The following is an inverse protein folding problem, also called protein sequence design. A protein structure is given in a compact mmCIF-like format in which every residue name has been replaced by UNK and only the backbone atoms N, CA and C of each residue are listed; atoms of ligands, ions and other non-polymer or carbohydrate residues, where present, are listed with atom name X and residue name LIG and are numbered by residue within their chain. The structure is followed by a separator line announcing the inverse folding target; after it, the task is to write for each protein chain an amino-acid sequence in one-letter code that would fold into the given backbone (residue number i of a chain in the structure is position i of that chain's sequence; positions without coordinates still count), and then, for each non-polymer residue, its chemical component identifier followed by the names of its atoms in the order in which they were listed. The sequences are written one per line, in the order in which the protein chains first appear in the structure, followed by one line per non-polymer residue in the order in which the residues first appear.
data_IF_554483160932
#
_entry.id   IF_554483160932
#
_cell.length_a   1.000
_cell.length_b   1.000
_cell.length_c   1.000
_cell.angle_alpha   90.00
_cell.angle_beta   90.00
_cell.angle_gamma   90.00
#
_symmetry.space_group_name_H-M   'P 1'
#
loop_
_entity.id
_entity.type
_entity.pdbx_description
1 polymer ?
#
# COMPACT_ATOMS: atom_id res chain seq x y z
N UNK A 1 -25.88 -3.14 -3.50
CA UNK A 1 -24.72 -3.54 -4.53
C UNK A 1 -23.76 -3.73 -3.92
N UNK A 2 -23.76 -5.40 -3.24
CA UNK A 2 -22.78 -5.27 -2.43
C UNK A 2 -21.08 -5.60 -3.04
N UNK A 3 -20.24 -4.99 -2.87
CA UNK A 3 -18.70 -5.27 -2.72
C UNK A 3 -18.58 -6.47 -2.55
N UNK A 4 -18.28 -8.07 -2.88
CA UNK A 4 -17.47 -8.91 -2.94
C UNK A 4 -16.45 -8.72 -2.38
N UNK A 5 -16.04 -8.91 -0.70
CA UNK A 5 -14.81 -8.29 -0.45
C UNK A 5 -13.74 -9.20 -0.82
N UNK A 6 -12.51 -9.53 -1.66
CA UNK A 6 -11.75 -10.23 -2.22
C UNK A 6 -10.89 -10.37 -0.88
N UNK A 7 -11.33 -11.13 -0.06
CA UNK A 7 -9.94 -11.06 1.04
C UNK A 7 -8.47 -11.26 1.07
N UNK A 8 -8.20 -11.45 -0.37
CA UNK A 8 -6.86 -11.22 -0.80
C UNK A 8 -6.32 -9.93 -1.29
N UNK A 9 -5.71 -9.46 -0.23
CA UNK A 9 -5.15 -7.93 -0.73
C UNK A 9 -4.10 -8.50 -1.82
N UNK A 10 -4.23 -6.75 -2.49
CA UNK A 10 -3.20 -6.67 -4.12
C UNK A 10 -2.51 -5.74 -3.91
N UNK A 11 -1.44 -5.39 -4.38
CA UNK A 11 -0.68 -4.28 -4.41
C UNK A 11 -1.09 -3.52 -5.26
N UNK A 12 -1.29 -2.51 -5.32
CA UNK A 12 -2.41 -2.10 -6.11
C UNK A 12 -1.15 -0.38 -6.33
N UNK A 13 -0.50 -0.31 -5.72
CA UNK A 13 0.50 1.01 -6.08
C UNK A 13 0.80 1.17 -4.66
N UNK A 14 1.94 2.73 -4.83
CA UNK A 14 2.73 3.59 -3.67
C UNK A 14 2.32 4.68 -3.52
N UNK A 15 2.60 5.29 -2.41
CA UNK A 15 2.11 6.61 -1.85
C UNK A 15 3.56 7.43 -2.52
N UNK A 16 3.46 8.65 -2.80
CA UNK A 16 4.72 9.31 -2.78
C UNK A 16 5.51 9.53 -0.84
N UNK A 17 6.40 10.12 -0.91
CA UNK A 17 6.85 9.73 0.98
C UNK A 17 6.20 10.81 1.10
N UNK A 18 5.79 10.22 2.21
CA UNK A 18 4.70 11.40 3.00
C UNK A 18 4.94 11.88 3.73
N UNK A 19 4.83 13.50 4.55
CA UNK A 19 5.20 14.31 5.33
C UNK A 19 5.50 13.83 6.68
N UNK A 20 6.54 14.37 7.30
CA UNK A 20 6.66 13.81 8.86
C UNK A 20 5.49 13.76 9.58
N UNK A 21 4.77 14.50 9.31
CA UNK A 21 3.45 14.21 10.41
C UNK A 21 2.59 13.35 9.93
N UNK A 22 2.37 13.15 9.01
CA UNK A 22 1.82 11.77 8.65
C UNK A 22 2.06 10.96 8.40
N UNK A 23 3.49 11.02 8.47
CA UNK A 23 4.89 9.31 8.75
C UNK A 23 4.42 8.77 10.30
N UNK A 24 4.55 10.12 10.78
CA UNK A 24 4.16 9.79 12.47
C UNK A 24 3.11 9.39 12.53
N UNK A 25 2.12 9.80 12.38
CA UNK A 25 0.32 9.93 12.56
C UNK A 25 0.42 7.99 12.10
N UNK A 26 0.25 7.66 10.92
CA UNK A 26 0.28 6.36 10.02
C UNK A 26 0.89 5.39 11.02
N UNK A 27 2.53 5.62 11.76
CA UNK A 27 3.37 5.17 12.12
C UNK A 27 2.58 4.53 13.83
N UNK A 28 2.12 5.44 14.33
CA UNK A 28 1.57 5.22 15.41
C UNK A 28 0.27 3.98 15.70
N UNK A 29 -0.06 4.20 14.46
CA UNK A 29 -1.39 2.58 14.33
C UNK A 29 -1.09 1.66 13.27
N UNK A 30 0.69 1.85 13.43
CA UNK A 30 0.89 0.34 12.59
C UNK A 30 1.39 -0.58 13.79
N UNK A 31 0.61 -1.76 13.51
CA UNK A 31 1.06 -2.95 14.46
C UNK A 31 2.08 -4.39 13.17
N UNK A 32 2.87 -4.32 14.17
CA UNK A 32 3.78 -5.65 13.58
C UNK A 32 2.95 -7.05 12.64
N UNK A 33 3.47 -7.14 11.51
CA UNK A 33 3.13 -8.50 11.24
C UNK A 33 2.70 -9.66 11.84
N UNK A 34 1.92 -10.17 11.70
CA UNK A 34 1.80 -11.91 13.08
C UNK A 34 2.01 -12.77 11.06
N UNK A 35 2.35 -14.13 12.07
CA UNK A 35 2.61 -15.39 10.76
C UNK A 35 1.50 -15.44 10.23
N UNK A 36 1.61 -15.70 8.99
CA UNK A 36 0.89 -16.17 7.51
C UNK A 36 0.28 -14.60 6.98
N UNK A 37 0.75 -13.26 7.34
CA UNK A 37 -0.11 -12.19 6.27
C UNK A 37 0.63 -12.80 4.92
N UNK A 38 -0.36 -12.28 4.08
CA UNK A 38 -0.78 -12.33 2.97
C UNK A 38 0.47 -11.93 2.03
N UNK A 39 1.61 -11.67 2.29
CA UNK A 39 3.05 -11.44 1.42
C UNK A 39 3.83 -11.46 2.02
N UNK A 40 3.94 -12.62 2.92
CA UNK A 40 5.27 -13.01 3.27
C UNK A 40 5.69 -13.23 2.31
N UNK A 41 6.82 -13.26 1.96
CA UNK A 41 7.96 -13.82 0.28
C UNK A 41 7.52 -13.18 -0.38
N UNK A 42 6.89 -11.63 -0.83
CA UNK A 42 6.60 -11.43 -1.74
C UNK A 42 7.36 -10.11 -2.26
N UNK A 43 7.99 -10.10 -3.15
CA UNK A 43 8.75 -8.83 -3.98
C UNK A 43 8.30 -7.72 -4.52
N UNK A 44 8.48 -6.35 -4.14
CA UNK A 44 7.62 -5.35 -4.81
C UNK A 44 8.87 -4.62 -5.10
N UNK A 45 8.77 -4.08 -6.48
CA UNK A 45 9.45 -3.62 -7.32
C UNK A 45 9.70 -2.37 -6.70
N UNK A 46 10.90 -1.43 -6.60
CA UNK A 46 11.35 0.33 -5.95
C UNK A 46 10.52 0.72 -7.26
N UNK A 47 10.73 0.73 -8.68
CA UNK A 47 9.73 1.21 -9.47
C UNK A 47 9.00 0.66 -10.54
N UNK A 48 8.54 1.23 -11.64
CA UNK A 48 7.96 0.25 -12.64
C UNK A 48 9.05 0.29 -13.85
N UNK A 49 10.01 0.79 -13.76
CA UNK A 49 11.12 0.73 -14.49
C UNK A 49 12.55 -0.23 -14.24
N UNK A 50 12.60 -0.32 -12.63
CA UNK A 50 13.65 -1.11 -11.63
C UNK A 50 12.99 -2.34 -11.54
N UNK A 51 13.96 -3.62 -11.80
CA UNK A 51 13.79 -4.86 -11.36
C UNK A 51 14.59 -4.95 -9.52
N UNK A 52 15.03 -3.48 -9.04
CA UNK A 52 15.66 -3.50 -7.69
C UNK A 52 14.43 -3.98 -6.65
N UNK A 53 14.31 -5.05 -5.83
CA UNK A 53 13.28 -4.98 -5.08
C UNK A 53 12.83 -3.96 -3.66
N UNK A 54 12.20 -3.61 -3.72
CA UNK A 54 12.30 -2.36 -1.63
C UNK A 54 11.65 -3.70 -0.88
N UNK A 55 12.87 -3.32 -0.05
CA UNK A 55 12.62 -3.60 1.15
C UNK A 55 11.77 -2.92 2.14
N UNK A 56 10.65 -4.27 2.52
CA UNK A 56 9.21 -3.55 3.05
C UNK A 56 9.06 -4.13 4.25
N UNK A 57 8.76 -3.42 5.27
CA UNK A 57 8.38 -4.34 6.56
C UNK A 57 6.89 -4.32 6.54
N UNK A 58 6.42 -5.57 6.91
CA UNK A 58 5.33 -6.02 6.75
C UNK A 58 4.76 -5.69 8.06
N UNK A 59 3.35 -5.51 8.20
CA UNK A 59 2.59 -4.82 9.25
C UNK A 59 0.92 -5.73 9.00
N UNK A 60 0.27 -5.69 9.81
CA UNK A 60 -1.07 -6.02 10.40
C UNK A 60 -1.93 -5.34 8.87
N UNK A 61 -2.79 -6.01 7.92
CA UNK A 61 -3.66 -5.63 6.75
C UNK A 61 -5.01 -4.47 7.65
N UNK A 62 -4.97 -4.12 8.58
CA UNK A 62 -5.84 -4.24 9.39
C UNK A 62 -6.19 -2.66 8.94
N UNK A 63 -4.95 -1.74 8.76
CA UNK A 63 -5.31 -0.03 9.30
C UNK A 63 -5.73 0.54 7.34
N UNK A 64 -6.46 1.09 7.55
CA UNK A 64 -7.45 1.58 5.72
C UNK A 64 -7.47 3.34 6.15
N UNK A 65 -6.69 3.68 4.94
CA UNK A 65 -6.64 5.18 4.89
C UNK A 65 -6.91 5.60 3.37
N UNK A 66 -7.35 6.84 4.08
CA UNK A 66 -7.75 7.65 2.75
C UNK A 66 -6.63 7.90 1.94
N UNK A 67 -6.20 7.79 0.34
CA UNK A 67 -6.12 7.97 -0.44
C UNK A 67 -6.78 8.71 -1.53
N UNK A 68 -5.81 9.53 -1.80
CA UNK A 68 -5.71 10.04 -3.61
C UNK A 68 -5.06 10.14 -4.81
N UNK A 69 -5.59 8.96 -5.74
CA UNK A 69 -4.92 8.88 -6.92
C UNK A 69 -5.82 9.49 -8.50
N UNK A 70 -4.66 9.41 -9.41
CA UNK A 70 -5.08 9.73 -10.23
C UNK A 70 -5.92 8.78 -11.29
N UNK A 71 -6.53 8.78 -12.05
CA UNK A 71 -7.49 7.68 -12.60
C UNK A 71 -6.79 6.40 -13.44
N UNK A 72 -5.33 7.18 -14.21
CA UNK A 72 -4.79 6.10 -14.97
C UNK A 72 -4.33 4.69 -14.04
N UNK A 73 -4.95 3.91 -14.40
CA UNK A 73 -4.40 2.29 -14.67
C UNK A 73 -3.57 1.91 -15.30
N UNK A 74 -2.67 0.41 -15.26
CA UNK A 74 -2.55 0.05 -16.19
C UNK A 74 -3.53 -1.31 -16.36
N UNK A 75 -2.99 -1.99 -17.75
CA UNK A 75 -3.48 -3.53 -17.82
C UNK A 75 -3.54 -4.65 -16.75
N UNK A 76 -2.97 -4.06 -15.72
CA UNK A 76 -2.73 -5.31 -14.54
C UNK A 76 -3.87 -4.48 -13.26
N UNK A 77 -4.62 -3.66 -13.36
CA UNK A 77 -5.09 -2.92 -12.37
C UNK A 77 -4.79 -2.07 -11.15
N UNK A 78 -3.07 -1.65 -11.79
CA UNK A 78 -2.07 -0.94 -10.68
C UNK A 78 -2.22 0.66 -11.43
N UNK A 79 -1.89 1.27 -9.88
CA UNK A 79 -1.84 2.87 -10.39
C UNK A 79 -1.07 3.13 -11.22
N UNK A 80 -0.70 3.97 -12.30
CA UNK A 80 0.60 4.12 -13.22
C UNK A 80 1.14 5.84 -12.09
N UNK A 81 0.20 6.15 -11.30
CA UNK A 81 0.85 7.88 -10.93
C UNK A 81 0.55 7.77 -9.18
N UNK A 82 1.95 7.79 -8.55
CA UNK A 82 2.25 7.78 -7.01
C UNK A 82 0.67 8.24 -6.76
N UNK A 83 -0.10 7.49 -5.39
CA UNK A 83 -0.84 7.51 -4.65
C UNK A 83 -0.32 9.07 -3.68
N UNK A 84 -1.60 9.73 -2.83
CA UNK A 84 -1.18 10.80 -2.17
C UNK A 84 -2.02 10.36 -0.75
N UNK A 85 -1.65 10.69 0.78
CA UNK A 85 -1.90 10.01 1.80
C UNK A 85 -2.97 11.41 2.14
N UNK A 86 -4.18 11.01 2.14
CA UNK A 86 -5.04 12.25 2.58
C UNK A 86 -5.16 12.33 4.88
N UNK A 87 -5.44 10.99 5.41
CA UNK A 87 -5.58 10.77 6.55
C UNK A 87 -5.81 9.41 6.91
N UNK A 88 -5.47 9.03 8.05
CA UNK A 88 -6.14 8.02 8.64
C UNK A 88 -7.48 7.99 9.06
N UNK A 89 -7.93 6.78 8.87
CA UNK A 89 -9.86 7.04 9.03
C UNK A 89 -9.82 6.46 10.39
#
# INVERSE_FOLDING_TARGET
MAATTRTAACAIGRTVRLRPDAAREAGEHLAAAEPGHPWMGARFALTWVSCDVLDAILVRPELVVEISADTAIDRGGALRHPLRFSGCA
#
